data_IF_878465735369
#
_entry.id   IF_878465735369
#
_cell.length_a   1.000
_cell.length_b   1.000
_cell.length_c   1.000
_cell.angle_alpha   90.00
_cell.angle_beta   90.00
_cell.angle_gamma   90.00
#
_symmetry.space_group_name_H-M   'P 1'
#
loop_
_entity.id
_entity.type
_entity.pdbx_description
1 polymer ?
#
# COMPACT_ATOMS: atom_id res chain seq x y z
N UNK A 1 12.39 -7.52 12.47
CA UNK A 1 10.79 -7.57 11.97
C UNK A 1 11.16 -7.10 10.21
N UNK A 2 9.91 -8.33 9.86
CA UNK A 2 10.62 -8.54 7.89
C UNK A 2 9.84 -7.24 6.94
N UNK A 3 9.69 -6.94 6.10
CA UNK A 3 9.59 -5.76 5.14
C UNK A 3 8.08 -5.41 5.44
N UNK A 4 7.01 -5.96 5.41
CA UNK A 4 5.54 -5.84 6.24
C UNK A 4 4.97 -5.95 7.17
N UNK A 5 6.23 -6.09 7.81
CA UNK A 5 5.58 -6.14 9.34
C UNK A 5 5.37 -6.83 10.15
N UNK A 6 4.64 -6.98 11.61
CA UNK A 6 4.23 -8.18 11.93
C UNK A 6 2.60 -8.39 11.87
N UNK A 7 1.96 -7.61 11.26
CA UNK A 7 0.47 -7.32 11.76
C UNK A 7 -0.22 -8.64 10.81
N UNK A 8 0.13 -8.74 10.16
CA UNK A 8 -0.31 -9.82 8.77
C UNK A 8 0.19 -10.87 8.90
N UNK A 9 0.64 -11.28 10.22
CA UNK A 9 1.05 -12.85 10.40
C UNK A 9 0.42 -13.14 11.61
N UNK A 10 -0.19 -12.37 12.48
CA UNK A 10 -1.33 -12.57 13.57
C UNK A 10 -2.34 -12.59 13.40
N UNK A 11 -2.67 -13.48 14.43
CA UNK A 11 -4.47 -13.52 14.67
C UNK A 11 -4.97 -12.61 15.05
N UNK A 12 -6.44 -12.13 14.15
CA UNK A 12 -7.40 -11.37 14.78
C UNK A 12 -8.79 -11.72 15.09
N UNK A 13 -8.83 -10.83 16.25
CA UNK A 13 -10.43 -11.01 16.74
C UNK A 13 -11.56 -10.50 15.50
N UNK A 14 -12.41 -10.99 15.51
CA UNK A 14 -13.62 -10.53 14.61
C UNK A 14 -14.37 -9.67 15.68
N UNK A 15 -14.55 -8.51 15.48
CA UNK A 15 -15.47 -7.15 16.07
C UNK A 15 -16.63 -7.43 15.65
N UNK A 16 -17.22 -7.25 14.13
CA UNK A 16 -18.26 -7.15 13.35
C UNK A 16 -17.93 -8.10 12.41
N UNK A 17 -19.16 -8.49 11.88
CA UNK A 17 -19.82 -9.39 10.58
C UNK A 17 -20.97 -9.49 10.45
N UNK A 18 -21.39 -8.35 8.93
CA UNK A 18 -22.60 -8.03 8.55
C UNK A 18 -22.50 -9.00 7.07
N UNK A 19 -23.81 -8.56 6.39
CA UNK A 19 -23.56 -9.10 4.68
C UNK A 19 -22.55 -8.18 4.11
N UNK A 20 -22.61 -6.98 4.62
CA UNK A 20 -21.83 -5.48 3.63
C UNK A 20 -20.58 -5.04 4.72
N UNK A 21 -20.55 -5.60 5.96
CA UNK A 21 -19.32 -5.14 6.79
C UNK A 21 -18.85 -6.15 7.62
N UNK A 22 -17.40 -5.50 7.40
CA UNK A 22 -16.64 -6.47 8.55
C UNK A 22 -15.74 -5.98 9.04
N UNK A 23 -14.81 -6.14 10.70
CA UNK A 23 -14.32 -5.54 11.24
C UNK A 23 -13.47 -6.26 11.86
N UNK A 24 -12.18 -6.81 11.79
CA UNK A 24 -11.38 -7.24 12.84
C UNK A 24 -10.61 -6.29 13.83
N UNK A 25 -10.15 -6.90 14.97
CA UNK A 25 -8.71 -6.18 15.70
C UNK A 25 -7.75 -7.21 16.15
N UNK A 26 -6.56 -6.20 16.64
CA UNK A 26 -5.29 -6.87 16.91
C UNK A 26 -4.86 -6.08 17.85
N UNK A 27 -4.87 -6.62 19.21
CA UNK A 27 -4.46 -5.83 20.18
C UNK A 27 -2.85 -6.01 20.46
N UNK A 28 -1.85 -5.25 21.19
CA UNK A 28 -0.50 -5.49 21.37
C UNK A 28 -0.49 -6.84 22.13
N UNK A 29 0.10 -7.10 22.69
CA UNK A 29 0.47 -8.45 23.87
C UNK A 29 2.01 -8.91 23.89
N UNK A 30 2.20 -9.41 24.95
CA UNK A 30 3.93 -9.82 25.04
C UNK A 30 4.49 -10.10 24.21
N UNK A 31 3.91 -10.83 22.73
CA UNK A 31 4.68 -11.17 21.42
C UNK A 31 4.87 -10.00 20.69
N UNK A 32 4.18 -8.92 20.96
CA UNK A 32 3.90 -7.79 20.01
C UNK A 32 5.17 -7.31 20.19
N UNK A 33 5.06 -7.02 21.83
CA UNK A 33 6.01 -5.93 22.54
C UNK A 33 7.70 -6.11 22.11
N UNK A 34 7.69 -7.76 21.79
CA UNK A 34 9.39 -8.01 21.95
C UNK A 34 9.40 -7.61 20.87
N UNK A 35 8.98 -7.33 19.66
CA UNK A 35 9.16 -6.84 18.57
C UNK A 35 8.94 -5.15 18.09
N UNK A 36 7.98 -5.08 18.89
CA UNK A 36 7.31 -3.57 18.76
C UNK A 36 7.00 -2.98 20.49
N UNK A 37 8.12 -2.49 21.22
CA UNK A 37 7.84 -2.41 22.31
C UNK A 37 6.36 -1.13 22.94
N UNK A 38 5.39 -0.75 22.06
CA UNK A 38 4.12 -0.16 21.79
C UNK A 38 3.01 -0.97 22.55
N UNK A 39 2.27 0.02 23.13
CA UNK A 39 0.37 -0.58 23.45
C UNK A 39 -0.02 -0.08 22.11
N UNK A 40 -0.94 -0.69 21.35
CA UNK A 40 -1.89 -0.41 20.23
C UNK A 40 -3.13 -1.52 19.88
N UNK A 41 -4.07 -0.77 19.52
CA UNK A 41 -5.07 -1.56 18.92
C UNK A 41 -5.59 -1.02 17.77
N UNK A 42 -5.22 -2.40 16.53
CA UNK A 42 -4.93 -2.25 15.34
C UNK A 42 -6.90 -2.62 14.77
N UNK A 43 -7.05 -1.98 14.10
CA UNK A 43 -8.51 -2.17 13.37
C UNK A 43 -8.61 -2.45 12.37
N UNK A 44 -9.09 -3.60 11.26
CA UNK A 44 -8.98 -3.17 10.19
C UNK A 44 -10.60 -3.80 9.70
N UNK A 45 -11.42 -3.13 9.08
CA UNK A 45 -12.53 -2.35 8.86
C UNK A 45 -13.19 -2.72 7.19
N UNK A 46 -13.85 -3.54 6.60
CA UNK A 46 -13.93 -3.67 5.52
C UNK A 46 -15.78 -3.50 5.19
N UNK A 47 -15.66 -2.47 4.27
CA UNK A 47 -17.36 -1.95 4.11
C UNK A 47 -17.75 -2.10 2.36
N UNK A 48 -18.71 -2.98 2.33
CA UNK A 48 -18.83 -2.99 0.84
C UNK A 48 -20.23 -2.24 0.75
N UNK A 49 -20.04 -1.22 -0.80
CA UNK A 49 -21.44 -0.25 -0.95
C UNK A 49 -21.52 -0.28 -2.57
N UNK A 50 -22.52 -1.21 -3.30
CA UNK A 50 -22.34 -1.70 -4.89
C UNK A 50 -21.40 -2.34 -5.08
N UNK A 51 -20.40 -1.74 -6.08
CA UNK A 51 -19.21 -1.66 -7.02
C UNK A 51 -17.94 -1.57 -5.99
N UNK A 52 -18.03 -0.75 -4.69
CA UNK A 52 -17.03 -0.45 -4.18
C UNK A 52 -16.82 -1.30 -3.12
N UNK A 53 -15.83 -1.47 -2.37
CA UNK A 53 -15.09 -2.38 -1.55
C UNK A 53 -14.28 -1.19 -0.87
N UNK A 54 -14.35 -0.66 0.66
CA UNK A 54 -13.84 -0.16 1.88
C UNK A 54 -12.57 -0.17 2.07
N UNK A 55 -11.59 -0.47 2.49
CA UNK A 55 -11.04 -0.73 3.86
C UNK A 55 -10.36 0.43 4.31
N UNK A 56 -10.70 -0.16 5.50
CA UNK A 56 -10.24 0.87 6.55
C UNK A 56 -9.63 0.72 7.71
N UNK A 57 -8.21 1.35 8.09
CA UNK A 57 -7.62 1.27 9.04
C UNK A 57 -7.89 2.31 10.53
N UNK A 58 -7.75 1.87 10.94
CA UNK A 58 -7.75 2.66 12.57
C UNK A 58 -6.96 2.40 13.69
N UNK A 59 -6.03 2.99 13.87
CA UNK A 59 -4.87 2.38 15.06
C UNK A 59 -5.20 3.21 16.19
N UNK A 60 -5.50 2.87 17.46
CA UNK A 60 -5.40 3.47 18.53
C UNK A 60 -4.01 3.14 19.22
N UNK A 61 -3.99 4.68 20.59
CA UNK A 61 -2.83 4.95 20.87
C UNK A 61 -3.66 4.57 22.67
N UNK A 62 -3.54 3.64 23.14
CA UNK A 62 -4.26 3.03 24.35
C UNK A 62 -3.03 3.58 25.72
N UNK A 63 -1.51 3.63 24.93
CA UNK A 63 -0.96 4.08 26.40
C UNK A 63 -0.91 5.74 26.58
N UNK A 64 -0.37 5.82 27.75
CA UNK A 64 0.53 7.26 28.33
C UNK A 64 1.60 8.03 27.56
N UNK A 65 2.72 7.10 26.59
CA UNK A 65 3.41 7.00 25.45
C UNK A 65 2.89 7.73 24.15
N UNK A 66 3.34 8.28 23.49
CA UNK A 66 3.51 8.82 22.21
C UNK A 66 3.58 6.99 21.37
N UNK A 67 2.71 6.85 20.30
CA UNK A 67 3.03 5.66 19.21
C UNK A 67 3.57 6.40 18.45
N UNK A 68 4.47 5.25 17.33
CA UNK A 68 4.99 5.68 16.31
C UNK A 68 5.19 3.99 15.41
N UNK A 69 4.37 4.66 14.15
CA UNK A 69 4.02 3.49 13.36
C UNK A 69 4.11 3.57 11.74
N UNK A 70 4.04 2.55 10.76
CA UNK A 70 3.70 3.11 10.13
C UNK A 70 2.37 1.80 9.34
N UNK A 71 1.60 1.84 8.26
CA UNK A 71 0.61 1.20 7.72
C UNK A 71 0.35 1.38 6.39
N UNK A 72 0.07 0.06 6.21
CA UNK A 72 -0.79 0.06 4.24
C UNK A 72 -1.16 -0.84 3.95
N UNK A 73 -1.78 -0.77 2.87
CA UNK A 73 -2.58 -2.27 1.93
C UNK A 73 -2.02 -2.92 1.28
N UNK A 74 -1.60 -4.09 1.07
CA UNK A 74 -1.48 -4.84 -0.72
C UNK A 74 -1.75 -5.50 -1.15
N UNK A 75 -2.89 -5.14 -1.76
CA UNK A 75 -4.25 -5.52 -2.53
C UNK A 75 -3.49 -5.99 -3.77
N UNK A 76 -3.91 -7.30 -4.06
CA UNK A 76 -3.62 -7.63 -5.33
C UNK A 76 -4.61 -7.84 -6.46
N UNK A 77 -4.45 -7.48 -7.33
CA UNK A 77 -5.11 -7.74 -8.78
C UNK A 77 -5.16 -8.38 -9.83
N UNK A 78 -6.31 -9.01 -10.44
CA UNK A 78 -5.86 -9.80 -11.69
C UNK A 78 -4.99 -8.68 -12.69
N UNK A 79 -4.44 -9.23 -12.94
CA UNK A 79 -3.66 -8.55 -14.49
C UNK A 79 -2.60 -9.65 -15.32
N UNK A 80 -3.34 -10.31 -16.33
CA UNK A 80 -4.31 -9.77 -17.26
C UNK A 80 -5.93 -10.10 -16.37
N UNK A 81 -6.87 -9.45 -17.09
CA UNK A 81 -7.93 -9.42 -15.95
C UNK A 81 -8.90 -10.68 -17.16
N UNK A 82 -9.22 -11.86 -16.24
CA UNK A 82 -9.94 -13.01 -17.01
C UNK A 82 -8.94 -14.00 -18.27
N UNK A 83 -7.77 -13.71 -17.81
CA UNK A 83 -6.70 -14.25 -18.30
C UNK A 83 -6.28 -13.45 -20.06
N UNK A 84 -7.32 -12.24 -20.52
CA UNK A 84 -7.10 -12.09 -21.87
C UNK A 84 -5.71 -11.30 -21.95
N UNK A 85 -5.18 -11.57 -22.64
CA UNK A 85 -3.40 -11.35 -23.36
C UNK A 85 -2.38 -11.18 -22.77
N UNK A 86 -1.65 -10.76 -22.37
CA UNK A 86 -0.56 -10.32 -21.65
C UNK A 86 -0.38 -9.08 -21.05
N UNK A 87 0.15 -9.28 -19.34
CA UNK A 87 0.58 -7.94 -18.49
C UNK A 87 0.64 -6.73 -19.44
N UNK A 88 1.85 -7.14 -20.06
CA UNK A 88 2.19 -5.83 -20.81
C UNK A 88 1.47 -5.42 -21.83
N UNK A 89 0.75 -5.58 -22.26
CA UNK A 89 -0.45 -4.98 -23.26
C UNK A 89 -1.73 -4.11 -22.45
N UNK A 90 -1.33 -3.98 -21.12
CA UNK A 90 -1.85 -3.71 -19.83
C UNK A 90 -2.00 -2.01 -19.30
N UNK A 91 -2.39 -1.30 -18.93
CA UNK A 91 -2.43 0.13 -18.30
C UNK A 91 -2.35 0.27 -17.13
N UNK A 92 -1.78 1.37 -16.82
CA UNK A 92 -2.48 2.23 -15.60
C UNK A 92 -2.67 3.23 -16.02
N UNK A 93 -4.03 3.96 -15.56
CA UNK A 93 -4.57 5.54 -15.48
C UNK A 93 -4.40 6.04 -14.53
N UNK A 94 -3.88 7.38 -14.17
CA UNK A 94 -3.81 7.82 -13.19
C UNK A 94 -5.00 9.34 -13.50
N UNK A 95 -4.89 9.96 -12.14
CA UNK A 95 -5.71 11.41 -12.07
C UNK A 95 -4.75 12.10 -12.53
N UNK A 96 -3.60 12.35 -12.84
CA UNK A 96 -2.65 12.93 -13.11
C UNK A 96 -1.98 12.71 -14.42
N UNK A 97 -1.62 14.44 -15.19
CA UNK A 97 -1.29 13.73 -16.51
C UNK A 97 0.23 14.87 -16.60
N UNK A 98 0.88 13.84 -16.18
CA UNK A 98 2.36 14.64 -16.09
C UNK A 98 3.05 12.88 -15.66
N UNK A 99 4.28 12.94 -15.76
CA UNK A 99 5.54 11.87 -15.56
C UNK A 99 5.04 11.53 -14.09
N UNK A 100 5.51 10.38 -13.80
CA UNK A 100 5.61 10.66 -12.23
C UNK A 100 6.87 9.66 -12.12
N UNK A 101 7.46 10.27 -10.85
CA UNK A 101 8.38 9.74 -10.37
C UNK A 101 8.78 9.06 -9.40
N UNK A 102 9.67 7.99 -9.19
CA UNK A 102 9.28 7.14 -8.35
C UNK A 102 10.66 6.46 -7.83
N UNK A 103 10.79 6.14 -6.29
CA UNK A 103 12.09 5.61 -6.10
C UNK A 103 11.86 3.95 -5.88
N UNK A 104 13.07 2.96 -5.76
CA UNK A 104 12.90 1.81 -6.21
C UNK A 104 13.53 1.25 -4.45
N UNK A 105 13.84 -0.11 -4.09
CA UNK A 105 14.27 -0.46 -3.14
C UNK A 105 16.16 -0.95 -3.35
N UNK A 106 17.13 -0.55 -2.35
CA UNK A 106 18.34 -0.57 -3.23
C UNK A 106 18.61 -2.06 -3.59
N UNK A 107 19.30 -2.60 -4.77
CA UNK A 107 20.16 -3.95 -4.97
C UNK A 107 21.22 -3.92 -3.77
N UNK A 108 20.88 -4.15 -2.54
CA UNK A 108 21.94 -4.41 -1.03
C UNK A 108 21.16 -5.70 -0.62
N UNK A 109 20.22 -6.18 -0.65
CA UNK A 109 19.44 -6.99 0.42
C UNK A 109 18.81 -6.60 1.50
N UNK A 110 19.08 -5.42 1.71
CA UNK A 110 18.80 -4.76 3.35
C UNK A 110 17.04 -4.25 3.23
N UNK A 111 16.48 -4.24 1.83
CA UNK A 111 15.20 -3.79 1.83
C UNK A 111 15.41 -2.81 2.28
N UNK A 112 15.76 -1.64 1.92
CA UNK A 112 15.75 0.06 2.55
C UNK A 112 15.73 0.52 0.72
N UNK A 113 14.97 1.96 1.01
CA UNK A 113 14.93 2.66 -0.19
C UNK A 113 16.14 3.20 -0.57
N UNK A 114 16.58 3.28 -2.29
CA UNK A 114 17.98 3.57 -2.78
C UNK A 114 17.66 5.12 -2.90
N UNK A 115 18.97 5.78 -3.25
CA UNK A 115 18.72 7.31 -3.45
C UNK A 115 18.01 7.26 -4.68
N UNK A 116 18.58 6.71 -5.63
CA UNK A 116 17.97 6.81 -6.88
C UNK A 116 16.39 7.16 -7.43
N UNK A 117 16.21 8.38 -7.95
CA UNK A 117 14.51 7.91 -8.72
C UNK A 117 14.58 7.86 -9.90
N UNK A 118 13.60 7.14 -10.84
CA UNK A 118 13.31 6.61 -11.68
C UNK A 118 12.24 7.57 -12.26
N UNK A 119 11.55 7.83 -13.74
CA UNK A 119 10.19 8.06 -14.26
C UNK A 119 9.73 7.35 -14.43
N UNK A 120 8.31 7.39 -14.71
CA UNK A 120 7.40 6.32 -15.26
C UNK A 120 6.29 7.52 -16.06
N UNK A 121 6.60 7.25 -17.44
CA UNK A 121 5.97 7.45 -18.46
C UNK A 121 4.60 7.62 -18.22
N UNK A 122 3.86 9.43 -18.22
CA UNK A 122 2.40 9.02 -18.62
C UNK A 122 1.95 9.98 -19.77
N UNK A 123 1.12 9.67 -19.99
CA UNK A 123 0.80 10.40 -21.27
C UNK A 123 -0.87 10.10 -21.56
N UNK A 124 -1.37 11.73 -21.52
CA UNK A 124 -3.37 11.54 -21.22
C UNK A 124 -3.46 10.77 -20.15
N UNK A 125 -3.10 10.68 -19.13
CA UNK A 125 -3.19 9.64 -18.22
C UNK A 125 -2.73 8.44 -17.55
N UNK A 126 -2.25 7.89 -18.74
CA UNK A 126 -1.89 6.67 -19.04
C UNK A 126 -0.09 6.42 -18.55
N UNK A 127 -0.48 5.09 -18.20
CA UNK A 127 1.00 4.67 -18.26
C UNK A 127 1.46 3.22 -18.45
N UNK A 128 1.79 3.04 -20.02
CA UNK A 128 1.90 0.84 -20.38
C UNK A 128 2.39 0.51 -18.99
N UNK A 129 1.80 -0.88 -18.76
CA UNK A 129 2.52 -1.86 -18.16
C UNK A 129 3.65 -2.47 -18.82
N UNK A 130 4.68 -2.02 -18.86
CA UNK A 130 6.33 -2.55 -19.96
C UNK A 130 6.15 -4.03 -19.23
N UNK A 131 6.45 -4.97 -19.77
CA UNK A 131 7.38 -6.34 -19.72
C UNK A 131 8.34 -6.25 -18.44
N UNK A 132 9.17 -5.44 -18.44
CA UNK A 132 10.49 -5.24 -17.57
C UNK A 132 9.92 -3.63 -16.08
N UNK A 133 8.79 -3.45 -16.47
CA UNK A 133 8.42 -2.31 -15.20
C UNK A 133 8.93 -2.82 -14.29
N UNK A 134 9.03 -4.39 -13.44
CA UNK A 134 9.15 -4.35 -12.13
C UNK A 134 9.85 -5.16 -12.12
N UNK A 135 11.41 -5.07 -13.01
CA UNK A 135 12.46 -5.86 -12.71
C UNK A 135 13.09 -5.43 -11.71
N UNK A 136 13.05 -3.97 -11.49
CA UNK A 136 13.89 -3.93 -9.85
C UNK A 136 13.07 -3.43 -8.60
N UNK A 137 12.00 -4.77 -8.80
CA UNK A 137 10.97 -4.45 -7.51
C UNK A 137 10.09 -3.24 -7.82
N UNK A 138 9.05 -2.65 -6.63
CA UNK A 138 8.49 -2.14 -6.58
C UNK A 138 8.25 -0.49 -6.98
N UNK A 139 8.14 -0.13 -7.60
CA UNK A 139 7.70 1.25 -7.62
C UNK A 139 7.28 2.20 -6.92
N UNK A 140 7.79 3.06 -6.12
CA UNK A 140 7.65 3.76 -4.63
C UNK A 140 7.33 5.11 -4.73
N UNK A 141 5.90 5.46 -4.98
CA UNK A 141 5.55 7.20 -5.80
C UNK A 141 5.02 7.71 -4.79
N UNK A 142 6.04 8.76 -4.51
CA UNK A 142 6.29 9.66 -3.00
C UNK A 142 5.22 10.86 -3.47
N UNK A 143 5.15 11.69 -2.37
CA UNK A 143 4.37 13.24 -2.32
C UNK A 143 3.21 13.35 -3.27
N UNK A 144 2.48 12.19 -3.04
CA UNK A 144 1.00 12.56 -3.16
C UNK A 144 0.69 12.96 -4.93
N UNK A 145 1.28 11.94 -5.45
CA UNK A 145 1.51 12.39 -6.80
C UNK A 145 0.46 12.11 -7.86
N UNK A 146 -0.52 10.70 -7.37
CA UNK A 146 -1.76 10.39 -7.81
C UNK A 146 -2.61 10.11 -6.81
N UNK A 147 -3.58 10.17 -6.30
CA UNK A 147 -4.70 9.58 -5.37
C UNK A 147 -5.87 8.78 -6.12
N UNK A 148 -5.66 8.71 -7.57
CA UNK A 148 -6.65 7.65 -8.43
C UNK A 148 -5.66 6.54 -8.96
N UNK A 149 -5.88 5.44 -8.91
CA UNK A 149 -5.09 4.18 -9.65
C UNK A 149 -6.02 3.51 -10.42
N UNK A 150 -6.40 3.30 -11.30
CA UNK A 150 -6.69 2.53 -12.86
C UNK A 150 -6.52 1.35 -13.40
N UNK A 151 -6.25 0.17 -12.92
CA UNK A 151 -6.06 -1.09 -14.30
C UNK A 151 -7.13 -0.79 -15.17
N UNK A 152 -6.37 -0.54 -16.82
CA UNK A 152 -6.99 -1.01 -17.68
C UNK A 152 -6.64 -2.05 -18.85
N UNK A 153 -7.57 -2.35 -19.26
CA UNK A 153 -7.12 -3.24 -20.60
C UNK A 153 -6.46 -2.34 -21.86
N UNK A 154 -6.07 -3.59 -22.83
CA UNK A 154 -5.55 -3.01 -23.80
C UNK A 154 -6.44 -2.04 -24.86
N UNK A 155 -7.33 -2.05 -24.79
CA UNK A 155 -8.19 -0.91 -25.25
C UNK A 155 -8.15 0.28 -24.17
N UNK A 156 -7.31 0.93 -22.95
CA UNK A 156 -7.37 1.25 -22.33
C UNK A 156 -8.85 1.62 -21.67
N UNK A 157 -9.64 0.38 -21.66
CA UNK A 157 -10.93 0.55 -20.66
C UNK A 157 -10.50 0.52 -19.57
N UNK A 158 -11.06 1.04 -17.90
CA UNK A 158 -10.86 0.63 -16.75
C UNK A 158 -11.81 -0.29 -16.02
N UNK A 159 -10.89 -1.22 -15.68
CA UNK A 159 -11.46 -2.48 -15.00
C UNK A 159 -11.96 -2.42 -13.79
N UNK A 160 -11.16 -2.08 -13.06
CA UNK A 160 -10.31 -1.52 -10.97
C UNK A 160 -10.06 -0.38 -11.03
N UNK A 161 -10.54 0.34 -10.25
CA UNK A 161 -9.76 1.63 -9.68
C UNK A 161 -9.76 1.57 -8.17
N UNK A 162 -8.60 2.01 -8.09
CA UNK A 162 -7.87 2.28 -6.03
C UNK A 162 -7.89 3.85 -6.15
N UNK A 163 -8.64 4.29 -5.41
CA UNK A 163 -8.84 5.57 -4.56
C UNK A 163 -8.30 5.87 -3.35
N UNK A 164 -7.67 6.65 -2.87
CA UNK A 164 -7.00 6.61 -1.32
C UNK A 164 -5.96 8.01 -1.21
N UNK A 165 -6.30 8.28 0.01
CA UNK A 165 -5.73 9.60 0.32
C UNK A 165 -4.47 9.86 0.77
N UNK A 166 -3.35 8.58 0.79
CA UNK A 166 -2.15 7.94 1.16
C UNK A 166 -1.25 8.95 0.47
N UNK A 167 0.19 9.14 1.29
CA UNK A 167 0.98 10.17 0.89
C UNK A 167 2.24 9.63 -0.01
N UNK A 168 2.05 8.27 -0.48
CA UNK A 168 2.64 7.22 -0.91
C UNK A 168 2.25 5.93 -1.49
N UNK A 169 2.56 5.79 -2.69
CA UNK A 169 1.66 4.36 -2.89
C UNK A 169 2.62 3.24 -3.45
N UNK A 170 2.70 2.23 -3.71
CA UNK A 170 3.53 1.34 -4.19
C UNK A 170 2.68 0.90 -5.36
N UNK A 171 3.37 0.29 -6.72
CA UNK A 171 3.24 -0.73 -7.40
C UNK A 171 4.05 -1.88 -7.55
N UNK A 172 3.37 -3.04 -7.72
CA UNK A 172 4.39 -4.10 -7.56
C UNK A 172 3.55 -5.52 -8.57
N UNK A 173 4.52 -6.10 -8.99
CA UNK A 173 4.47 -7.51 -9.81
C UNK A 173 5.90 -7.93 -9.70
N UNK A 174 5.29 -9.34 -8.86
CA UNK A 174 6.99 -10.71 -9.12
C UNK A 174 7.39 -10.58 -10.43
N UNK A 175 8.70 -9.85 -10.07
CA UNK A 175 9.87 -10.15 -11.45
C UNK A 175 10.16 -11.43 -12.15
N UNK A 176 9.96 -11.67 -13.22
CA UNK A 176 9.93 -12.44 -14.07
C UNK A 176 9.51 -13.92 -13.47
N UNK A 177 8.47 -13.89 -12.68
CA UNK A 177 7.41 -14.80 -12.34
C UNK A 177 6.54 -15.15 -13.61
N UNK A 178 6.07 -14.07 -14.22
CA UNK A 178 4.61 -14.01 -14.95
C UNK A 178 3.49 -14.23 -14.17
N UNK A 179 3.32 -13.59 -12.97
CA UNK A 179 2.35 -13.56 -11.86
C UNK A 179 1.49 -12.93 -12.23
N UNK A 180 -0.02 -13.52 -12.57
CA UNK A 180 -1.54 -13.26 -13.06
C UNK A 180 -1.94 -12.03 -12.46
N UNK A 181 -1.36 -10.88 -11.47
CA UNK A 181 -1.91 -9.96 -10.80
C UNK A 181 -0.69 -8.95 -10.57
N UNK A 182 -0.97 -7.47 -10.26
CA UNK A 182 -0.47 -6.57 -10.42
C UNK A 182 -0.95 -6.07 -8.63
N UNK A 183 0.27 -5.80 -7.96
CA UNK A 183 -1.02 -4.79 -6.38
C UNK A 183 -0.28 -3.24 -6.75
N UNK A 184 -1.71 -2.61 -6.31
CA UNK A 184 -1.68 -0.92 -6.30
C UNK A 184 -1.84 -0.36 -4.70
N UNK A 185 -0.79 -0.40 -3.90
CA UNK A 185 -0.79 -0.28 -2.61
C UNK A 185 -0.50 0.70 -1.94
N UNK A 186 -1.56 1.93 -1.65
CA UNK A 186 -1.47 3.10 -1.01
C UNK A 186 -0.88 2.17 0.49
N UNK A 187 0.06 3.80 0.71
CA UNK A 187 1.13 3.54 2.14
C UNK A 187 1.41 4.76 2.70
N UNK A 188 0.89 4.45 4.65
CA UNK A 188 1.24 5.46 5.61
C UNK A 188 2.50 5.37 6.44
N UNK A 189 3.72 4.91 5.66
CA UNK A 189 4.97 4.59 5.74
C UNK A 189 5.41 3.73 4.61
N UNK A 190 6.74 3.82 4.95
CA UNK A 190 7.56 2.66 3.78
C UNK A 190 9.06 2.55 4.54
N UNK A 191 9.74 1.45 4.43
CA UNK A 191 11.14 1.05 4.27
C UNK A 191 11.93 2.49 4.49
N UNK A 192 12.73 2.67 5.45
CA UNK A 192 13.90 4.14 5.32
C UNK A 192 14.38 4.11 4.63
N UNK A 193 15.27 4.88 3.91
CA UNK A 193 16.73 5.11 2.95
C UNK A 193 17.83 4.29 2.81
N UNK A 194 18.58 3.97 2.71
CA UNK A 194 19.80 3.62 2.51
C UNK A 194 20.61 4.43 3.81
N UNK A 195 20.68 5.88 3.76
CA UNK A 195 21.18 6.73 3.97
C UNK A 195 20.43 7.19 5.65
N UNK A 196 19.61 6.27 5.80
CA UNK A 196 19.07 6.73 7.43
C UNK A 196 19.53 6.26 8.48
N UNK A 197 19.85 6.73 9.77
CA UNK A 197 20.38 6.34 11.20
C UNK A 197 19.64 6.98 12.35
N UNK A 198 18.80 7.29 11.84
CA UNK A 198 17.81 7.55 13.18
C UNK A 198 16.77 6.95 13.93
N UNK A 199 16.24 7.61 14.63
CA UNK A 199 15.02 6.79 15.75
C UNK A 199 14.08 6.44 14.66
N UNK A 200 13.10 5.69 15.32
CA UNK A 200 11.63 5.12 14.81
C UNK A 200 10.81 6.26 14.52
N UNK A 201 10.89 7.38 15.41
CA UNK A 201 10.10 8.60 15.30
C UNK A 201 10.52 9.58 14.14
N UNK A 202 11.69 9.24 13.66
CA UNK A 202 12.11 10.50 12.54
C UNK A 202 12.13 9.73 11.31
N UNK A 203 11.76 8.89 11.10
CA UNK A 203 11.07 7.84 9.82
C UNK A 203 10.09 8.63 8.90
N UNK A 204 11.07 8.83 7.66
CA UNK A 204 10.43 9.44 6.57
C UNK A 204 8.62 9.08 6.74
N UNK A 205 7.49 10.03 6.55
CA UNK A 205 6.34 9.33 6.30
C UNK A 205 6.12 8.40 7.54
N UNK A 206 6.37 8.25 8.35
CA UNK A 206 6.00 7.57 9.77
C UNK A 206 4.88 8.44 10.30
N UNK A 207 4.42 7.91 10.92
CA UNK A 207 3.14 8.29 11.90
C UNK A 207 3.17 8.35 13.32
N UNK A 208 3.04 9.42 13.71
CA UNK A 208 2.90 9.64 15.00
C UNK A 208 1.22 9.59 15.98
N UNK A 209 1.09 9.14 17.34
CA UNK A 209 0.18 9.34 17.37
C UNK A 209 -0.09 9.24 18.84
N UNK A 210 -0.35 10.18 19.54
CA UNK A 210 -0.30 11.09 20.53
C UNK A 210 -1.29 9.86 21.68
N UNK A 211 -0.74 9.97 23.05
CA UNK A 211 -1.43 9.58 24.31
C UNK A 211 -3.00 9.36 23.72
N UNK A 212 -3.82 7.96 23.79
CA UNK A 212 -5.34 8.45 23.79
C UNK A 212 -5.66 8.68 22.22
N UNK A 213 -5.06 9.17 21.51
CA UNK A 213 -5.47 9.20 19.75
C UNK A 213 -5.82 8.24 19.00
N UNK A 214 -6.61 8.81 17.80
CA UNK A 214 -6.98 7.45 17.30
C UNK A 214 -7.00 8.05 15.77
N UNK A 215 -5.80 7.26 15.03
CA UNK A 215 -5.30 7.59 13.65
C UNK A 215 -6.79 6.43 12.86
N UNK A 216 -7.53 6.94 11.76
CA UNK A 216 -8.11 6.61 10.83
C UNK A 216 -7.84 7.14 9.40
N UNK A 217 -7.76 6.01 8.48
CA UNK A 217 -7.42 6.22 7.53
C UNK A 217 -8.12 4.59 6.21
N UNK A 218 -8.11 5.24 5.07
CA UNK A 218 -9.07 4.26 4.10
C UNK A 218 -8.75 4.32 2.53
N UNK A 219 -8.99 2.89 1.89
CA UNK A 219 -8.90 3.39 0.48
C UNK A 219 -10.08 2.51 0.01
N UNK A 220 -10.53 2.98 -1.13
CA UNK A 220 -11.65 2.07 -1.77
C UNK A 220 -11.46 1.49 -3.24
N UNK A 221 -11.71 0.33 -3.47
CA UNK A 221 -11.24 -0.38 -4.58
C UNK A 221 -12.59 -0.75 -5.28
N UNK A 222 -12.84 0.00 -6.47
CA UNK A 222 -14.16 0.17 -7.42
C UNK A 222 -14.04 -0.99 -8.12
N UNK A 223 -14.91 -1.69 -8.86
CA UNK A 223 -15.30 -2.79 -9.81
C UNK A 223 -15.89 -1.73 -10.58
N UNK A 224 -15.44 -1.82 -12.06
CA UNK A 224 -15.85 -0.79 -13.07
C UNK A 224 -16.79 -1.76 -13.80
#
# INVERSE_FOLDING_TARGET
>A
MGQHGFARDMEFAVDVQMATEAWFSLRSNEETKEKYPFEFILKVGYELEGRNLKVIWQVENPDTKTLYFSIGGHPAFMCPVNGKGKQSEYYFKFDADKDLTYGLVADDGRGLMGQQKDVLPVRNGYAQITEHLFDRDALIVENRQASVVSLCTSDKKPYLTVSFDAPLFGLWSPAGKGAPFICIEPWYGRCDRTTFDGSLEQREYGNTLQAGGVFRREYTITVE
#
